data_IF_180747314417
#
_entry.id   IF_180747314417
#
_cell.length_a   1.000
_cell.length_b   1.000
_cell.length_c   1.000
_cell.angle_alpha   90.00
_cell.angle_beta   90.00
_cell.angle_gamma   90.00
#
_symmetry.space_group_name_H-M   'P 1'
#
loop_
_entity.id
_entity.type
_entity.pdbx_description
1 polymer ?
#
# COMPACT_ATOMS: atom_id res chain seq x y z
N UNK A 1 -11.64 25.71 -14.00
CA UNK A 1 -9.67 25.10 -13.68
C UNK A 1 -9.62 24.10 -14.73
N UNK A 2 -8.68 23.32 -15.19
CA UNK A 2 -8.49 22.70 -16.48
C UNK A 2 -8.52 20.83 -15.55
N UNK A 3 -8.04 20.11 -16.33
CA UNK A 3 -8.42 18.94 -15.53
C UNK A 3 -7.37 18.19 -14.97
N UNK A 4 -6.24 18.64 -15.62
CA UNK A 4 -4.89 18.54 -15.22
C UNK A 4 -4.61 20.04 -13.81
N UNK A 5 -4.88 20.85 -14.10
CA UNK A 5 -4.95 21.54 -12.48
C UNK A 5 -5.59 21.03 -11.21
N UNK A 6 -6.59 20.06 -11.83
CA UNK A 6 -7.31 19.23 -10.42
C UNK A 6 -6.59 18.17 -9.79
N UNK A 7 -5.77 17.31 -11.41
CA UNK A 7 -5.05 16.79 -10.77
C UNK A 7 -3.61 16.72 -9.88
N UNK A 8 -3.30 17.71 -10.37
CA UNK A 8 -2.38 18.30 -9.89
C UNK A 8 -2.45 19.00 -8.30
N UNK A 9 -3.24 19.18 -7.87
CA UNK A 9 -4.34 19.90 -6.70
C UNK A 9 -4.73 18.30 -5.91
N UNK A 10 -5.10 17.71 -6.23
CA UNK A 10 -5.30 16.52 -5.65
C UNK A 10 -4.02 15.45 -4.80
N UNK A 11 -3.04 15.61 -5.89
CA UNK A 11 -1.48 15.28 -5.73
C UNK A 11 -0.84 15.94 -4.70
N UNK A 12 -1.29 17.12 -4.35
CA UNK A 12 -0.68 17.65 -3.56
C UNK A 12 -1.34 17.50 -2.04
N UNK A 13 -2.71 17.22 -2.44
CA UNK A 13 -3.83 16.59 -0.71
C UNK A 13 -2.93 15.88 -0.40
N UNK A 14 -2.93 14.87 -1.31
CA UNK A 14 -2.43 13.43 -1.40
C UNK A 14 -0.75 13.67 -0.37
N UNK A 15 0.02 14.26 -0.75
CA UNK A 15 1.53 14.62 -0.37
C UNK A 15 1.28 14.86 1.08
N UNK A 16 0.59 15.80 1.17
CA UNK A 16 -0.03 16.23 2.34
C UNK A 16 -0.45 16.06 3.82
N UNK A 17 -1.21 14.48 3.38
CA UNK A 17 -2.09 13.56 4.19
C UNK A 17 -1.09 12.61 4.37
N UNK A 18 0.04 12.57 3.26
CA UNK A 18 1.07 11.32 3.77
C UNK A 18 1.90 11.87 4.74
N UNK A 19 2.36 12.73 4.54
CA UNK A 19 3.20 13.64 5.71
C UNK A 19 2.60 13.98 7.23
N UNK A 20 1.13 14.08 7.13
CA UNK A 20 0.22 14.03 8.15
C UNK A 20 0.25 12.55 8.87
N UNK A 21 0.08 11.33 8.47
CA UNK A 21 0.11 10.39 8.77
C UNK A 21 1.48 9.36 8.85
N UNK A 22 2.27 10.20 8.51
CA UNK A 22 4.02 9.18 8.73
C UNK A 22 4.44 8.68 7.83
N UNK A 23 3.49 8.27 6.70
CA UNK A 23 3.80 7.50 5.25
C UNK A 23 5.18 8.30 4.37
N UNK A 24 5.92 9.07 5.01
CA UNK A 24 6.60 10.22 4.63
C UNK A 24 8.22 9.25 4.29
N UNK A 25 8.35 8.57 5.21
CA UNK A 25 9.66 7.24 5.25
C UNK A 25 9.07 6.28 4.09
N UNK A 26 8.10 5.80 3.66
CA UNK A 26 7.70 4.84 3.06
C UNK A 26 8.10 5.64 1.63
N UNK A 27 9.07 4.77 0.91
CA UNK A 27 8.64 4.80 -0.37
C UNK A 27 7.77 4.90 -1.48
N UNK A 28 8.10 5.30 -2.65
CA UNK A 28 7.29 5.48 -3.29
C UNK A 28 6.58 3.78 -3.54
N UNK A 29 7.19 3.27 -4.35
CA UNK A 29 6.59 1.74 -4.47
C UNK A 29 6.04 0.94 -3.01
N UNK A 30 6.91 1.43 -1.71
CA UNK A 30 6.15 1.08 -0.66
C UNK A 30 4.53 1.29 -0.02
N UNK A 31 4.28 2.53 -0.75
CA UNK A 31 3.00 3.73 -0.43
C UNK A 31 1.83 2.82 -1.56
N UNK A 32 2.69 2.70 -2.94
CA UNK A 32 1.35 2.10 -3.59
C UNK A 32 0.92 0.87 -3.24
N UNK A 33 2.19 -0.18 -2.63
CA UNK A 33 1.85 -1.31 -1.97
C UNK A 33 0.85 -1.19 -0.40
N UNK A 34 0.69 0.06 -0.03
CA UNK A 34 0.43 -0.10 1.13
C UNK A 34 -0.88 0.41 0.66
N UNK A 35 -1.22 1.01 0.12
CA UNK A 35 -2.60 1.89 -0.54
C UNK A 35 -3.23 0.82 -1.07
N UNK A 36 -3.00 -0.20 -2.03
CA UNK A 36 -3.25 -1.63 -2.37
C UNK A 36 -4.08 -2.20 -1.15
N UNK A 37 -3.46 -2.86 -0.21
CA UNK A 37 -3.15 -3.30 1.33
C UNK A 37 -4.61 -3.08 1.67
N UNK A 38 -4.47 -1.52 2.00
CA UNK A 38 -5.99 -0.90 3.13
C UNK A 38 -7.00 -0.83 1.60
N UNK A 39 -6.95 -0.43 0.96
CA UNK A 39 -7.86 -1.06 0.09
C UNK A 39 -8.68 -1.82 -0.13
N UNK A 40 -8.05 -3.07 -0.14
CA UNK A 40 -8.25 -4.69 -0.36
C UNK A 40 -8.90 -4.90 1.26
N UNK A 41 -8.35 -4.53 2.43
CA UNK A 41 -8.42 -4.82 3.56
C UNK A 41 -9.91 -3.98 4.07
N UNK A 42 -10.10 -2.79 3.18
CA UNK A 42 -11.77 -2.27 3.87
C UNK A 42 -12.93 -3.43 3.05
N UNK A 43 -12.37 -3.48 1.78
CA UNK A 43 -13.79 -4.39 0.35
C UNK A 43 -13.35 -5.18 0.83
N UNK A 44 -12.32 -6.51 1.56
CA UNK A 44 -12.42 -7.84 0.90
C UNK A 44 -12.21 -8.73 3.03
N UNK A 45 -12.29 -7.61 3.87
CA UNK A 45 -11.64 -7.77 5.09
C UNK A 45 -10.26 -7.66 5.44
N UNK A 46 -10.01 -7.64 6.89
CA UNK A 46 -8.86 -7.46 7.98
C UNK A 46 -7.85 -8.48 7.51
N UNK A 47 -8.42 -9.60 6.48
CA UNK A 47 -7.21 -10.53 6.46
C UNK A 47 -6.69 -10.33 4.64
N UNK A 48 -5.74 -10.18 4.39
CA UNK A 48 -5.64 -9.81 2.70
C UNK A 48 -4.36 -10.81 2.56
N UNK A 49 -4.17 -11.63 0.97
CA UNK A 49 -3.24 -12.47 0.86
C UNK A 49 -2.98 -11.37 -0.03
N UNK A 50 -0.72 -11.85 0.02
CA UNK A 50 0.03 -10.98 -0.87
C UNK A 50 -0.07 -11.07 -2.45
N UNK A 51 -1.22 -12.21 -2.66
CA UNK A 51 -1.45 -12.46 -4.51
C UNK A 51 -2.33 -11.51 -4.61
N UNK A 52 -3.42 -11.13 -3.87
CA UNK A 52 -4.62 -9.92 -3.83
C UNK A 52 -3.90 -8.65 -4.07
N UNK A 53 -2.96 -8.46 -3.41
CA UNK A 53 -2.30 -6.78 -3.13
C UNK A 53 -1.74 -7.03 -4.21
N UNK A 54 -0.72 -8.18 -5.15
CA UNK A 54 0.24 -8.13 -6.22
C UNK A 54 -0.49 -8.14 -7.50
N UNK A 55 -1.86 -8.29 -7.40
CA UNK A 55 -2.94 -8.43 -8.69
C UNK A 55 -3.56 -7.13 -8.66
N UNK A 56 -3.66 -6.22 -7.54
CA UNK A 56 -4.25 -5.16 -7.20
C UNK A 56 -4.04 -4.09 -8.86
N UNK A 57 -5.04 -2.87 -9.34
CA UNK A 57 -4.84 -2.56 -10.48
C UNK A 57 -3.42 -1.41 -10.77
N UNK A 58 -3.12 -0.58 -9.26
CA UNK A 58 -2.33 0.11 -9.10
C UNK A 58 -1.33 -0.12 -8.81
N UNK A 59 -0.72 -1.67 -8.53
CA UNK A 59 0.22 -2.17 -9.02
C UNK A 59 0.61 -2.34 -9.96
N UNK A 60 0.33 -2.92 -11.49
CA UNK A 60 -0.04 -3.33 -12.56
C UNK A 60 1.40 -3.12 -12.99
N UNK A 61 2.12 -1.94 -12.92
CA UNK A 61 3.39 -1.67 -13.31
C UNK A 61 4.46 -1.65 -12.55
N UNK A 62 4.17 -2.32 -11.74
CA UNK A 62 5.50 -3.09 -10.45
C UNK A 62 6.21 -3.71 -10.90
N UNK A 63 6.80 -3.88 -10.74
CA UNK A 63 7.81 -5.53 -11.16
C UNK A 63 8.10 -6.40 -9.86
N UNK A 64 7.74 -7.66 -9.93
CA UNK A 64 7.80 -9.16 -9.00
C UNK A 64 8.95 -8.56 -7.96
N UNK A 65 9.98 -8.12 -8.43
CA UNK A 65 11.11 -7.68 -7.02
C UNK A 65 10.83 -7.23 -6.62
N UNK A 66 10.40 -5.88 -6.98
CA UNK A 66 10.23 -4.74 -6.00
C UNK A 66 8.95 -4.80 -5.35
N UNK A 67 7.96 -5.59 -5.77
CA UNK A 67 6.86 -6.07 -5.04
C UNK A 67 6.94 -6.23 -3.69
N UNK A 68 7.98 -7.81 -4.00
CA UNK A 68 8.42 -8.72 -2.47
C UNK A 68 9.39 -7.73 -1.55
N UNK A 69 10.17 -6.70 -2.12
CA UNK A 69 10.73 -5.77 -1.51
C UNK A 69 10.24 -4.97 -0.65
N UNK A 70 9.60 -4.31 -1.01
CA UNK A 70 8.59 -3.16 -0.74
C UNK A 70 7.31 -3.91 0.40
N UNK A 71 7.22 -5.59 0.11
CA UNK A 71 6.21 -5.67 1.35
C UNK A 71 6.54 -6.08 2.41
N UNK A 72 8.31 -6.52 1.99
CA UNK A 72 9.11 -7.08 3.41
C UNK A 72 9.63 -5.63 3.80
N UNK A 73 9.64 -4.51 3.68
CA UNK A 73 9.82 -3.52 4.29
C UNK A 73 8.97 -2.82 5.49
N UNK A 74 7.56 -2.67 4.08
CA UNK A 74 6.52 -2.74 5.34
C UNK A 74 6.39 -3.24 6.44
N UNK A 75 6.55 -4.86 6.73
CA UNK A 75 6.50 -5.50 7.63
C UNK A 75 7.44 -5.01 8.75
N UNK A 76 8.63 -4.67 7.85
CA UNK A 76 9.93 -4.60 9.23
C UNK A 76 9.92 -3.04 9.59
N UNK A 77 8.50 -2.08 8.86
CA UNK A 77 8.43 -0.85 9.53
C UNK A 77 7.01 -0.96 10.31
N UNK A 78 6.39 -2.05 10.55
CA UNK A 78 5.23 -2.06 11.24
C UNK A 78 3.98 -1.24 10.43
N UNK A 79 4.04 -1.71 9.11
CA UNK A 79 2.79 -0.91 8.52
C UNK A 79 1.94 -2.44 7.98
N UNK A 80 2.52 -3.62 7.90
CA UNK A 80 1.62 -4.98 7.85
C UNK A 80 2.34 -5.48 9.06
N UNK A 81 0.93 -6.33 9.23
CA UNK A 81 1.37 -8.02 10.33
C UNK A 81 1.00 -8.87 9.48
N UNK A 82 1.39 -9.95 9.88
CA UNK A 82 1.08 -11.37 9.51
C UNK A 82 0.02 -11.49 10.81
N UNK A 83 -1.05 -11.56 10.41
CA UNK A 83 -2.22 -12.48 11.62
C UNK A 83 -1.67 -13.37 12.40
N UNK A 84 -2.18 -13.84 13.20
CA UNK A 84 -1.71 -14.82 14.34
C UNK A 84 -2.27 -15.71 14.15
N UNK A 85 -1.02 -16.93 14.04
CA UNK A 85 -1.66 -18.37 13.70
C UNK A 85 -2.08 -18.48 12.40
N UNK A 86 -1.76 -17.70 11.41
CA UNK A 86 -1.97 -17.83 10.03
C UNK A 86 -0.57 -18.41 9.12
N UNK A 87 -1.31 -18.93 8.01
CA UNK A 87 -0.26 -19.39 6.88
C UNK A 87 0.54 -18.43 6.10
N UNK A 88 1.79 -18.59 5.71
CA UNK A 88 2.25 -17.39 5.04
C UNK A 88 1.81 -16.90 3.79
N UNK A 89 1.96 -15.84 3.47
CA UNK A 89 0.96 -15.03 2.24
C UNK A 89 0.21 -14.08 2.73
N UNK A 90 -0.50 -14.49 4.19
CA UNK A 90 -1.81 -13.15 5.15
C UNK A 90 -1.05 -12.39 5.13
N UNK A 91 -1.93 -11.20 5.03
CA UNK A 91 -1.02 -10.34 5.87
C UNK A 91 -2.65 -9.24 6.46
N UNK A 92 -2.02 -8.46 7.10
CA UNK A 92 -3.55 -7.62 8.17
C UNK A 92 -2.51 -6.22 8.29
N UNK A 93 -3.60 -4.97 8.45
CA UNK A 93 -2.71 -3.60 8.51
C UNK A 93 -2.54 -3.89 10.33
N UNK A 94 -1.77 -3.02 10.57
CA UNK A 94 -1.33 -2.72 11.45
C UNK A 94 -1.62 -2.35 12.00
#
# INVERSE_FOLDING_TARGET
MSELSNAAMLRQVLIKMEAALGLKDLSPSERDVYYAAVTLSENSGKVIKSEDIRTHESLSHMPLPTFYRSLSELVKKSYLCHPEGTKRGLFSIA
#
